data_IF_753032789739
#
_entry.id   IF_753032789739
#
_cell.length_a   1.000
_cell.length_b   1.000
_cell.length_c   1.000
_cell.angle_alpha   90.00
_cell.angle_beta   90.00
_cell.angle_gamma   90.00
#
_symmetry.space_group_name_H-M   'P 1'
#
loop_
_entity.id
_entity.type
_entity.pdbx_description
1 polymer ?
#
# COMPACT_ATOMS: atom_id res chain seq x y z
N UNK A 1 4.61 -22.78 19.52
CA UNK A 1 3.33 -22.33 18.98
C UNK A 1 3.67 -20.82 18.71
N UNK A 2 4.34 -19.88 17.72
CA UNK A 2 3.93 -18.63 17.98
C UNK A 2 2.62 -18.28 16.09
N UNK A 3 1.96 -17.63 17.55
CA UNK A 3 0.79 -17.03 16.35
C UNK A 3 1.16 -15.88 16.01
N UNK A 4 1.56 -15.74 14.89
CA UNK A 4 1.40 -14.39 13.74
C UNK A 4 0.05 -14.37 13.53
N UNK A 5 -0.49 -13.78 14.00
CA UNK A 5 -1.61 -12.46 14.39
C UNK A 5 -1.53 -11.41 12.99
N UNK A 6 -0.97 -12.22 11.92
CA UNK A 6 -1.40 -11.29 10.50
C UNK A 6 -2.68 -10.49 10.70
N UNK A 7 -3.61 -9.36 10.51
CA UNK A 7 -3.87 -8.71 10.78
C UNK A 7 -4.86 -9.02 9.81
N UNK A 8 -5.88 -9.64 9.06
CA UNK A 8 -6.92 -9.85 8.66
C UNK A 8 -8.03 -8.48 8.25
N UNK A 9 -6.98 -7.47 7.69
CA UNK A 9 -7.39 -6.11 7.17
C UNK A 9 -8.14 -6.36 6.10
N UNK A 10 -9.32 -6.52 5.93
CA UNK A 10 -10.34 -6.60 4.74
C UNK A 10 -10.11 -5.00 4.19
N UNK A 11 -9.72 -4.78 2.98
CA UNK A 11 -9.76 -3.37 2.40
C UNK A 11 -10.17 -3.86 1.34
N UNK A 12 -11.20 -2.02 1.53
CA UNK A 12 -12.29 -1.89 -0.23
C UNK A 12 -10.97 -1.55 -1.89
N UNK A 13 -11.43 -2.32 -2.31
CA UNK A 13 -10.67 -1.63 -3.62
C UNK A 13 -12.02 -1.38 -4.27
N UNK A 14 -11.11 -0.20 -5.24
CA UNK A 14 -12.30 0.26 -6.17
C UNK A 14 -12.07 -0.62 -7.43
N UNK A 15 -12.73 -0.02 -8.79
CA UNK A 15 -12.90 -1.07 -9.67
C UNK A 15 -11.39 -1.06 -10.56
N UNK A 16 -10.86 -0.09 -10.04
CA UNK A 16 -9.33 0.27 -11.15
C UNK A 16 -8.04 -0.75 -10.17
N UNK A 17 -8.60 -1.09 -9.33
CA UNK A 17 -8.12 -2.19 -8.36
C UNK A 17 -7.03 -1.24 -7.05
N UNK A 18 -7.61 0.37 -6.96
CA UNK A 18 -6.91 1.12 -6.20
C UNK A 18 -7.04 1.05 -4.42
N UNK A 19 -6.91 1.11 -3.68
CA UNK A 19 -7.25 1.75 -2.61
C UNK A 19 -8.53 2.35 -2.29
N UNK A 20 -9.65 2.18 -2.31
CA UNK A 20 -11.10 2.94 -1.93
C UNK A 20 -10.51 4.13 -0.66
N UNK A 21 -9.91 3.72 0.09
CA UNK A 21 -10.33 4.41 1.58
C UNK A 21 -8.58 4.91 1.67
N UNK A 22 -8.11 6.35 1.41
CA UNK A 22 -6.39 6.59 2.02
C UNK A 22 -6.29 6.06 3.65
N UNK A 23 -7.23 6.01 4.51
CA UNK A 23 -6.73 5.22 5.56
C UNK A 23 -6.41 4.05 5.96
N UNK A 24 -7.34 3.13 4.84
CA UNK A 24 -6.91 1.70 4.86
C UNK A 24 -5.11 1.27 4.47
N UNK A 25 -4.21 2.16 3.85
CA UNK A 25 -3.27 2.06 3.42
C UNK A 25 -2.28 1.51 5.01
N UNK A 26 -1.16 0.51 4.26
CA UNK A 26 -0.44 0.47 5.67
C UNK A 26 1.03 -0.20 4.39
N UNK A 27 2.01 0.11 5.02
CA UNK A 27 3.54 -0.36 4.38
C UNK A 27 3.11 -1.75 4.29
N UNK A 28 2.83 -3.12 4.95
CA UNK A 28 2.21 -4.20 4.58
C UNK A 28 1.34 -4.33 3.81
N UNK A 29 0.40 -3.93 3.58
CA UNK A 29 -0.55 -3.77 2.81
C UNK A 29 0.29 -3.24 1.04
N UNK A 30 0.70 -2.46 0.98
CA UNK A 30 1.43 -2.12 0.01
C UNK A 30 2.56 -3.04 -0.60
N UNK A 31 3.14 -4.05 0.51
CA UNK A 31 4.26 -5.17 0.68
C UNK A 31 2.75 -6.21 -0.26
N UNK A 32 2.08 -6.77 0.50
CA UNK A 32 0.91 -7.48 -0.48
C UNK A 32 0.55 -7.52 -1.90
N UNK A 33 0.10 -5.97 -2.10
CA UNK A 33 -0.31 -5.84 -3.34
C UNK A 33 0.77 -5.52 -4.17
N UNK A 34 1.87 -5.56 -4.15
CA UNK A 34 2.96 -5.95 -4.79
C UNK A 34 3.62 -7.02 -5.03
N UNK A 35 2.90 -7.99 -4.51
CA UNK A 35 3.50 -9.41 -4.45
C UNK A 35 1.59 -10.17 -5.36
N UNK A 36 0.52 -9.34 -5.34
CA UNK A 36 -0.31 -9.64 -5.92
C UNK A 36 -0.18 -9.22 -7.36
N UNK A 37 0.45 -8.21 -7.66
CA UNK A 37 1.27 -7.78 -9.01
C UNK A 37 2.11 -7.91 -9.48
N UNK A 38 2.97 -9.33 -8.98
CA UNK A 38 4.05 -9.95 -9.36
C UNK A 38 5.56 -9.32 -9.47
N UNK A 39 5.23 -7.72 -8.66
CA UNK A 39 6.74 -6.74 -8.35
C UNK A 39 7.40 -7.90 -7.82
N UNK A 40 7.18 -8.50 -6.69
CA UNK A 40 7.87 -9.34 -5.50
C UNK A 40 8.22 -8.26 -4.51
N UNK A 41 9.50 -8.15 -3.63
CA UNK A 41 9.58 -7.23 -2.73
C UNK A 41 9.98 -6.12 -2.67
N UNK A 42 9.02 -5.42 -2.31
CA UNK A 42 9.43 -3.56 -2.06
C UNK A 42 10.41 -3.31 -1.80
N UNK A 43 11.66 -2.89 -2.87
CA UNK A 43 13.13 -2.40 -2.12
C UNK A 43 12.94 -0.59 -1.44
N UNK A 44 14.30 -0.73 -1.32
CA UNK A 44 13.73 0.73 -0.55
C UNK A 44 13.82 1.85 -1.61
N UNK A 45 14.25 1.51 -2.66
CA UNK A 45 13.58 2.36 -4.40
C UNK A 45 12.18 2.63 -4.11
N UNK A 46 11.66 1.28 -4.27
CA UNK A 46 10.29 1.42 -4.74
C UNK A 46 9.59 2.52 -3.09
N UNK A 47 10.15 2.51 -1.72
CA UNK A 47 9.53 3.01 -1.06
C UNK A 47 10.21 4.60 -1.22
N UNK A 48 10.80 4.83 -1.57
CA UNK A 48 11.67 6.32 -1.98
C UNK A 48 10.07 7.17 -2.79
N UNK A 49 9.98 5.95 -3.90
CA UNK A 49 8.62 6.62 -4.45
C UNK A 49 7.19 6.44 -4.33
N UNK A 50 6.94 5.71 -3.30
CA UNK A 50 5.96 5.62 -2.82
C UNK A 50 5.95 6.41 -1.85
N UNK A 51 6.24 7.09 -0.95
CA UNK A 51 6.74 7.75 -0.12
C UNK A 51 6.69 9.28 -0.40
N UNK A 52 7.04 9.03 -1.54
CA UNK A 52 7.05 10.68 -2.41
C UNK A 52 5.44 10.99 -3.03
N UNK A 53 4.87 9.84 -3.69
CA UNK A 53 3.59 10.23 -3.80
C UNK A 53 2.46 10.03 -3.01
N UNK A 54 2.96 9.41 -1.54
CA UNK A 54 2.07 9.77 -0.08
C UNK A 54 1.76 10.87 0.52
N UNK A 55 3.34 11.41 0.48
CA UNK A 55 3.57 12.64 1.01
C UNK A 55 2.89 13.73 0.06
N UNK A 56 2.43 13.56 -1.64
CA UNK A 56 2.35 14.43 -2.17
C UNK A 56 0.92 14.68 -2.46
N UNK A 57 0.44 13.37 -2.31
CA UNK A 57 -1.35 13.29 -1.83
C UNK A 57 -1.45 14.14 -0.83
N UNK A 58 -0.96 13.98 0.61
CA UNK A 58 -1.32 14.26 1.73
C UNK A 58 -1.35 15.92 1.94
N UNK A 59 -0.37 16.40 0.61
CA UNK A 59 0.14 17.71 0.89
C UNK A 59 -0.95 18.24 0.28
N UNK A 60 -1.23 17.96 -1.11
CA UNK A 60 -1.65 18.31 -2.30
C UNK A 60 -3.06 17.97 -2.99
N UNK A 61 -3.53 17.16 -1.74
CA UNK A 61 -4.95 16.24 -2.00
C UNK A 61 -4.83 15.40 -3.76
N UNK A 62 -4.02 15.59 -4.32
CA UNK A 62 -3.70 14.65 -5.53
C UNK A 62 -2.72 14.18 -5.25
N UNK A 63 -2.76 13.26 -6.70
CA UNK A 63 -1.41 12.50 -6.64
C UNK A 63 -0.39 13.42 -8.01
N UNK A 64 1.00 13.27 -8.05
CA UNK A 64 1.60 13.72 -8.72
C UNK A 64 1.72 13.23 -9.95
#
# INVERSE_FOLDING_TARGET
MTTETKQEKTVVLDQDGHLANREDWSEELAQELANLEEVGELTDRHWQVIRYIQKEFDEKGDSP
#
